data_IF_217658468924
#
_entry.id   IF_217658468924
#
_cell.length_a   1.000
_cell.length_b   1.000
_cell.length_c   1.000
_cell.angle_alpha   90.00
_cell.angle_beta   90.00
_cell.angle_gamma   90.00
#
_symmetry.space_group_name_H-M   'P 1'
#
loop_
_entity.id
_entity.type
_entity.pdbx_description
1 polymer ?
#
# COMPACT_ATOMS: atom_id res chain seq x y z
N UNK A 1 -23.99 -36.69 2.69
CA UNK A 1 -23.62 -37.02 1.14
C UNK A 1 -22.44 -36.18 0.90
N UNK A 2 -21.09 -36.34 0.22
CA UNK A 2 -20.33 -35.56 0.22
C UNK A 2 -20.52 -34.62 -1.31
N UNK A 3 -20.05 -33.27 -1.19
CA UNK A 3 -20.56 -32.58 -1.62
C UNK A 3 -20.15 -33.10 -3.25
N UNK A 4 -20.92 -32.79 -4.36
CA UNK A 4 -20.73 -33.53 -5.73
C UNK A 4 -19.44 -32.51 -5.92
N UNK A 5 -18.20 -32.84 -6.27
CA UNK A 5 -17.00 -32.42 -6.80
C UNK A 5 -17.44 -31.61 -8.81
N UNK A 6 -17.70 -30.37 -8.23
CA UNK A 6 -17.76 -29.70 -9.73
C UNK A 6 -16.33 -30.16 -10.61
N UNK A 7 -16.66 -30.68 -11.48
CA UNK A 7 -15.95 -31.04 -12.72
C UNK A 7 -15.42 -29.48 -13.27
N UNK A 8 -14.74 -28.67 -12.84
CA UNK A 8 -14.03 -28.05 -13.41
C UNK A 8 -12.27 -28.11 -13.35
N UNK A 9 -11.60 -28.21 -14.16
CA UNK A 9 -10.12 -28.00 -14.01
C UNK A 9 -9.81 -26.66 -13.50
N UNK A 10 -9.38 -27.30 -12.71
CA UNK A 10 -7.89 -26.20 -11.88
C UNK A 10 -7.07 -25.49 -12.63
N UNK A 11 -7.28 -24.53 -13.50
CA UNK A 11 -6.53 -23.69 -15.11
C UNK A 11 -5.37 -22.90 -13.79
N UNK A 12 -5.78 -22.63 -12.68
CA UNK A 12 -4.25 -22.13 -11.87
C UNK A 12 -4.70 -22.42 -10.35
N UNK A 13 -3.69 -22.27 -9.70
CA UNK A 13 -3.20 -21.98 -8.66
C UNK A 13 -2.39 -21.05 -7.37
N UNK A 14 -2.86 -20.31 -7.16
CA UNK A 14 -2.00 -19.01 -7.14
C UNK A 14 -1.96 -18.90 -5.27
N UNK A 15 -0.84 -19.08 -4.61
CA UNK A 15 -0.44 -19.23 -3.07
C UNK A 15 -0.52 -17.91 -2.80
N UNK A 16 -1.40 -17.39 -1.38
CA UNK A 16 -1.88 -16.38 -0.84
C UNK A 16 -0.57 -15.64 -0.56
N UNK A 17 0.67 -16.10 -0.10
CA UNK A 17 1.54 -15.42 -0.15
C UNK A 17 2.07 -14.23 -1.30
N UNK A 18 1.75 -14.54 -2.28
CA UNK A 18 2.07 -13.78 -3.71
C UNK A 18 1.13 -11.96 -3.61
N UNK A 19 0.28 -12.36 -3.12
CA UNK A 19 -0.67 -11.12 -2.31
C UNK A 19 0.47 -9.95 -1.38
N UNK A 20 0.81 -10.79 -0.47
CA UNK A 20 1.43 -10.04 0.49
C UNK A 20 2.74 -9.57 0.09
N UNK A 21 3.51 -9.97 -0.87
CA UNK A 21 4.57 -9.95 -1.73
C UNK A 21 4.53 -8.50 -2.64
N UNK A 22 3.17 -8.75 -2.88
CA UNK A 22 2.98 -7.72 -4.25
C UNK A 22 2.77 -6.53 -3.46
N UNK A 23 2.12 -6.93 -2.38
CA UNK A 23 1.80 -5.08 -1.44
C UNK A 23 2.60 -4.74 -1.06
N UNK A 24 3.75 -5.46 -0.33
CA UNK A 24 4.74 -4.71 -0.26
C UNK A 24 5.94 -4.75 -0.70
N UNK A 25 6.26 -5.16 -2.43
CA UNK A 25 6.45 -4.27 -3.10
C UNK A 25 6.25 -2.93 -3.74
N UNK A 26 5.66 -3.12 -4.17
CA UNK A 26 4.42 -1.64 -4.47
C UNK A 26 4.65 -1.24 -3.81
N UNK A 27 4.65 -0.89 -2.27
CA UNK A 27 4.56 0.09 -0.79
C UNK A 27 6.04 0.29 -1.06
N UNK A 28 6.60 -0.54 -0.62
CA UNK A 28 8.58 -0.11 -0.68
C UNK A 28 8.57 0.88 -1.88
N UNK A 29 8.29 0.37 -3.39
CA UNK A 29 8.41 0.89 -4.68
C UNK A 29 8.04 2.42 -4.57
N UNK A 30 6.81 2.80 -4.08
CA UNK A 30 6.12 3.61 -3.89
C UNK A 30 7.04 5.06 -2.69
N UNK A 31 7.38 4.13 -2.17
CA UNK A 31 8.73 5.29 -0.79
C UNK A 31 9.96 5.74 -1.27
N UNK A 32 10.27 4.28 -1.95
CA UNK A 32 12.11 4.38 -2.34
C UNK A 32 12.14 5.20 -3.64
N UNK A 33 11.11 4.91 -4.58
CA UNK A 33 11.15 5.68 -5.67
C UNK A 33 10.81 7.33 -5.36
N UNK A 34 9.51 7.95 -4.64
CA UNK A 34 9.67 9.25 -4.06
C UNK A 34 10.88 9.59 -3.66
N UNK A 35 11.53 8.73 -2.72
CA UNK A 35 12.99 8.93 -1.96
C UNK A 35 13.42 9.10 -2.70
N UNK A 36 14.02 8.45 -3.84
CA UNK A 36 15.30 8.42 -4.88
C UNK A 36 15.15 9.59 -5.92
N UNK A 37 14.19 10.04 -6.53
CA UNK A 37 13.67 10.91 -7.15
C UNK A 37 13.85 12.08 -6.80
N UNK A 38 13.02 12.51 -5.11
CA UNK A 38 13.73 14.02 -4.46
C UNK A 38 14.52 13.73 -4.01
N UNK A 39 15.53 13.04 -3.45
CA UNK A 39 17.16 13.10 -2.91
C UNK A 39 18.14 13.79 -4.58
N UNK A 40 17.28 13.00 -5.31
CA UNK A 40 18.40 12.96 -7.07
C UNK A 40 17.97 14.57 -7.16
N UNK A 41 16.83 15.23 -7.64
CA UNK A 41 16.03 16.32 -8.09
C UNK A 41 16.25 17.57 -7.33
N UNK A 42 15.78 17.30 -5.74
CA UNK A 42 15.34 18.40 -4.91
C UNK A 42 15.85 18.65 -3.79
N UNK A 43 17.14 17.77 -3.44
CA UNK A 43 17.88 17.39 -2.02
C UNK A 43 17.66 18.15 -1.02
N UNK A 44 17.87 19.28 -1.17
CA UNK A 44 18.23 20.75 -0.25
C UNK A 44 16.71 20.87 -0.15
N UNK A 45 15.91 20.73 -0.97
CA UNK A 45 14.62 21.58 -0.69
C UNK A 45 13.38 20.69 -0.31
N UNK A 46 14.08 19.12 0.02
CA UNK A 46 13.00 17.99 0.56
C UNK A 46 13.75 17.86 1.95
N UNK A 47 14.95 18.36 2.52
CA UNK A 47 15.04 18.26 3.78
C UNK A 47 15.09 19.50 4.01
N UNK A 48 14.22 20.40 3.78
CA UNK A 48 13.98 21.72 4.32
C UNK A 48 12.96 21.21 5.59
N UNK A 49 12.84 21.82 6.41
CA UNK A 49 11.57 22.12 7.73
C UNK A 49 11.30 23.18 7.62
N UNK A 50 10.41 23.27 8.68
CA UNK A 50 9.72 25.04 9.16
C UNK A 50 10.90 25.50 10.05
N UNK A 51 11.59 25.24 10.53
CA UNK A 51 12.70 25.83 11.23
C UNK A 51 14.35 25.81 10.62
N UNK A 52 14.63 25.06 9.95
CA UNK A 52 15.55 24.61 9.79
C UNK A 52 15.64 24.05 7.81
N UNK A 53 17.21 24.07 7.53
CA UNK A 53 17.49 24.03 5.93
C UNK A 53 18.83 23.19 5.99
N UNK A 54 19.23 22.33 4.90
CA UNK A 54 20.63 22.12 4.75
C UNK A 54 21.41 23.37 5.18
N UNK A 55 22.89 22.88 5.46
CA UNK A 55 23.23 21.82 6.11
C UNK A 55 22.96 21.30 7.36
N UNK A 56 21.71 21.80 8.46
CA UNK A 56 21.48 21.55 9.75
C UNK A 56 20.69 20.29 9.44
N UNK A 57 19.50 20.36 8.50
CA UNK A 57 18.72 19.19 8.23
C UNK A 57 19.23 18.45 6.86
N UNK A 58 19.61 17.05 7.23
CA UNK A 58 20.89 16.38 6.20
C UNK A 58 18.95 14.71 5.88
N UNK A 59 18.63 15.00 6.25
CA UNK A 59 17.33 13.86 5.94
C UNK A 59 16.08 14.37 6.10
N UNK A 60 15.68 14.10 4.36
CA UNK A 60 14.06 14.41 4.32
C UNK A 60 12.92 14.05 5.14
N UNK A 61 11.61 14.52 5.64
CA UNK A 61 10.84 13.88 6.23
C UNK A 61 10.01 12.94 5.65
N UNK A 62 9.35 11.99 5.75
CA UNK A 62 8.20 10.93 5.39
C UNK A 62 6.95 12.04 4.20
N UNK A 63 6.62 12.83 4.50
CA UNK A 63 5.70 13.62 4.15
C UNK A 63 6.54 14.83 3.11
N UNK A 64 7.82 15.46 3.27
CA UNK A 64 8.18 15.71 2.00
C UNK A 64 8.75 15.24 0.76
N UNK A 65 8.92 13.92 1.19
CA UNK A 65 9.56 12.90 0.49
C UNK A 65 8.34 12.46 -0.58
N UNK A 66 7.05 12.30 -0.06
CA UNK A 66 5.98 12.10 -0.43
C UNK A 66 4.99 12.87 -1.02
N UNK A 67 4.98 14.12 -0.44
CA UNK A 67 3.95 15.04 -0.90
C UNK A 67 4.77 16.25 -1.26
N UNK A 68 5.63 17.32 -1.13
CA UNK A 68 6.48 18.12 -1.71
C UNK A 68 6.36 18.71 -2.78
N UNK A 69 6.41 17.75 -3.62
CA UNK A 69 6.87 18.29 -5.27
C UNK A 69 6.82 17.66 -6.26
N UNK A 70 6.86 17.64 -7.61
CA UNK A 70 6.74 16.60 -8.82
C UNK A 70 8.00 16.78 -9.00
N UNK A 71 8.78 15.55 -9.78
CA UNK A 71 8.05 14.24 -10.02
C UNK A 71 7.66 13.76 -8.99
N UNK A 72 8.54 13.73 -7.67
CA UNK A 72 8.24 12.55 -6.70
C UNK A 72 7.23 12.04 -6.28
N UNK A 73 6.08 13.40 -6.05
CA UNK A 73 4.71 13.16 -5.52
C UNK A 73 3.92 12.23 -7.09
N UNK A 74 4.32 12.25 -7.83
CA UNK A 74 3.80 11.21 -9.11
C UNK A 74 3.91 10.21 -8.77
N UNK A 75 5.35 9.85 -8.85
CA UNK A 75 6.02 8.57 -8.57
C UNK A 75 5.41 7.75 -8.00
N UNK A 76 5.44 8.39 -6.12
CA UNK A 76 4.60 7.70 -5.17
C UNK A 76 3.09 7.71 -5.46
N UNK A 77 2.08 8.52 -6.11
CA UNK A 77 0.79 8.31 -5.98
C UNK A 77 0.45 6.81 -7.15
N UNK A 78 1.44 6.71 -8.63
CA UNK A 78 1.19 5.78 -9.34
C UNK A 78 1.96 3.92 -8.33
N UNK A 79 2.49 4.27 -7.75
CA UNK A 79 3.35 3.21 -7.34
C UNK A 79 1.76 2.74 -6.26
N UNK A 80 1.40 3.56 -5.18
CA UNK A 80 0.34 3.43 -3.98
C UNK A 80 -0.93 2.85 -5.00
N UNK A 81 -1.18 3.47 -6.20
CA UNK A 81 -2.51 3.29 -6.82
C UNK A 81 -2.43 1.46 -7.18
N UNK A 82 -0.73 1.17 -7.66
CA UNK A 82 -0.78 -0.18 -8.09
C UNK A 82 -1.02 -0.62 -6.45
N UNK A 83 -0.11 -0.25 -5.97
CA UNK A 83 -0.87 -1.16 -4.36
C UNK A 83 -2.35 -1.30 -3.92
N UNK A 84 -2.76 -0.66 -3.98
CA UNK A 84 -4.85 -0.79 -3.89
C UNK A 84 -4.93 -2.44 -4.12
N UNK A 85 -4.72 -2.94 -4.98
CA UNK A 85 -5.61 -4.29 -5.74
C UNK A 85 -4.80 -5.49 -4.54
N UNK A 86 -3.72 -5.18 -4.70
CA UNK A 86 -2.76 -6.20 -3.54
C UNK A 86 -3.77 -5.97 -1.82
N UNK A 87 -3.87 -4.92 -1.68
CA UNK A 87 -4.26 -4.33 -0.46
C UNK A 87 -5.97 -5.04 -0.05
N UNK A 88 -6.69 -4.90 -1.35
CA UNK A 88 -8.12 -5.48 -1.32
C UNK A 88 -8.08 -6.71 -1.24
N UNK A 89 -7.02 -7.79 -1.56
CA UNK A 89 -6.56 -8.72 -1.53
C UNK A 89 -6.17 -9.61 -0.30
N UNK A 90 -5.39 -8.52 0.39
CA UNK A 90 -4.95 -9.05 1.33
C UNK A 90 -6.22 -8.95 2.80
N UNK A 91 -7.00 -7.72 2.81
CA UNK A 91 -8.02 -7.59 3.26
C UNK A 91 -8.98 -8.51 3.16
N UNK A 92 -9.36 -9.07 2.11
CA UNK A 92 -10.45 -10.47 1.33
C UNK A 92 -9.94 -12.05 2.08
N UNK A 93 -8.16 -11.76 2.01
CA UNK A 93 -7.68 -12.83 2.22
C UNK A 93 -7.60 -13.11 3.65
N UNK A 94 -7.18 -12.01 4.82
CA UNK A 94 -7.58 -12.16 6.07
C UNK A 94 -8.68 -12.49 6.74
N UNK A 95 -9.80 -11.33 5.98
CA UNK A 95 -11.45 -11.90 6.16
C UNK A 95 -11.88 -13.65 6.53
N UNK A 96 -11.32 -14.36 5.00
CA UNK A 96 -12.01 -15.32 4.64
C UNK A 96 -10.71 -16.58 5.98
N UNK A 97 -9.90 -16.58 6.10
CA UNK A 97 -9.15 -16.74 7.25
C UNK A 97 -9.30 -16.32 9.11
N UNK A 98 -10.26 -15.88 9.19
CA UNK A 98 -10.53 -14.84 10.31
C UNK A 98 -12.02 -15.40 10.52
N UNK A 99 -12.78 -15.36 9.38
CA UNK A 99 -14.07 -16.23 9.71
C UNK A 99 -14.50 -17.09 10.46
N UNK A 100 -15.42 -16.96 11.89
CA UNK A 100 -15.69 -17.72 12.71
C UNK A 100 -16.92 -18.03 12.98
N UNK A 101 -17.81 -18.91 13.03
CA UNK A 101 -19.29 -18.97 13.35
C UNK A 101 -19.24 -18.20 13.99
N UNK A 102 -20.39 -17.34 14.46
CA UNK A 102 -21.38 -16.15 15.31
C UNK A 102 -20.20 -15.20 15.73
N UNK A 103 -19.20 -15.08 14.97
CA UNK A 103 -18.43 -13.54 15.61
C UNK A 103 -18.50 -12.76 14.32
N UNK A 104 -18.78 -11.62 14.58
CA UNK A 104 -19.37 -10.12 13.43
C UNK A 104 -17.80 -9.46 13.43
N UNK A 105 -16.99 -10.29 14.19
CA UNK A 105 -15.66 -9.32 14.28
C UNK A 105 -14.66 -9.41 12.73
N UNK A 106 -14.17 -10.51 12.03
CA UNK A 106 -13.83 -10.61 11.15
C UNK A 106 -14.77 -9.87 9.78
N UNK A 107 -15.64 -9.61 10.11
CA UNK A 107 -16.68 -8.95 8.79
C UNK A 107 -16.29 -7.65 9.32
N UNK A 108 -16.46 -6.67 11.11
CA UNK A 108 -16.12 -5.30 11.15
C UNK A 108 -14.60 -4.92 10.35
N UNK A 109 -13.81 -5.98 10.73
CA UNK A 109 -12.61 -5.74 10.39
C UNK A 109 -11.93 -5.64 8.93
N UNK A 110 -13.03 -6.76 8.23
CA UNK A 110 -13.08 -6.09 6.39
C UNK A 110 -13.49 -5.11 6.03
N UNK A 111 -14.15 -4.76 6.83
CA UNK A 111 -15.18 -3.47 6.42
C UNK A 111 -14.35 -2.29 6.56
N UNK A 112 -13.82 -1.96 8.12
CA UNK A 112 -12.67 -1.40 8.25
C UNK A 112 -11.37 -1.05 7.17
N UNK A 113 -10.95 -2.51 6.80
CA UNK A 113 -9.82 -2.68 6.13
C UNK A 113 -10.10 -2.31 4.74
N UNK A 114 -11.74 -2.29 3.81
CA UNK A 114 -11.75 -1.57 3.00
C UNK A 114 -11.80 -0.10 3.28
N UNK A 115 -12.40 0.74 4.00
CA UNK A 115 -12.96 1.39 4.21
C UNK A 115 -11.38 2.50 4.37
N UNK A 116 -10.11 1.93 4.84
CA UNK A 116 -8.91 2.31 4.95
C UNK A 116 -8.41 2.49 3.56
N UNK A 117 -8.59 1.22 3.03
CA UNK A 117 -7.74 1.08 1.72
C UNK A 117 -8.54 2.29 0.60
N UNK A 118 -9.91 2.80 0.45
CA UNK A 118 -10.13 3.61 -0.38
C UNK A 118 -9.98 5.37 0.35
N UNK A 119 -9.64 5.26 1.36
CA UNK A 119 -9.17 6.45 1.96
C UNK A 119 -7.69 6.68 2.15
N UNK A 120 -7.16 5.71 1.56
CA UNK A 120 -5.22 5.72 1.46
C UNK A 120 -5.14 6.48 0.36
N UNK A 121 -5.97 6.82 -0.30
CA UNK A 121 -5.51 7.59 -1.50
C UNK A 121 -5.04 9.07 -1.74
N UNK A 122 -5.17 9.70 -0.31
CA UNK A 122 -5.53 10.78 -0.26
C UNK A 122 -6.63 11.86 -0.72
N UNK A 123 -7.04 13.20 0.27
CA UNK A 123 -8.08 13.66 -0.24
C UNK A 123 -7.36 15.33 -1.05
N UNK A 124 -7.81 15.66 -2.02
CA UNK A 124 -7.21 16.72 -2.50
C UNK A 124 -8.34 17.83 -2.10
#
# INVERSE_FOLDING_TARGET
MAPKHRDGDIVALIPGQYVSHAHTICAYAAFLGALFVGLSLHYKKIVENEHFGYPTEWFPSVSSTIGDRYPERSVFQIFIAMTSGPRFALVYLNYLLTKRPGSSAAKWVAGVGVFRTLTCGGWT
#
